data_IF_063194606853
#
_entry.id   IF_063194606853
#
_cell.length_a   1.000
_cell.length_b   1.000
_cell.length_c   1.000
_cell.angle_alpha   90.00
_cell.angle_beta   90.00
_cell.angle_gamma   90.00
#
_symmetry.space_group_name_H-M   'P 1'
#
loop_
_entity.id
_entity.type
_entity.pdbx_description
1 polymer ?
#
# COMPACT_ATOMS: atom_id res chain seq x y z
N UNK A 1 68.63 -18.02 -31.09
CA UNK A 1 68.06 -17.71 -32.24
C UNK A 1 66.94 -17.02 -31.21
N UNK A 2 66.61 -15.62 -30.86
CA UNK A 2 65.72 -15.12 -30.20
C UNK A 2 64.32 -15.31 -30.13
N UNK A 3 63.29 -15.08 -28.62
CA UNK A 3 62.32 -14.41 -28.25
C UNK A 3 61.65 -13.35 -29.03
N UNK A 4 60.74 -13.53 -30.15
CA UNK A 4 59.99 -12.16 -30.60
C UNK A 4 58.35 -12.30 -29.81
N UNK A 5 57.64 -10.92 -29.06
CA UNK A 5 57.37 -10.81 -28.55
C UNK A 5 55.33 -10.62 -28.97
N UNK A 6 54.48 -10.98 -28.58
CA UNK A 6 53.23 -10.59 -29.00
C UNK A 6 52.74 -9.19 -28.26
N UNK A 7 52.44 -8.79 -29.98
CA UNK A 7 52.05 -6.89 -29.62
C UNK A 7 50.81 -6.96 -29.15
N UNK A 8 50.23 -6.29 -28.05
CA UNK A 8 48.56 -5.59 -27.75
C UNK A 8 48.64 -4.65 -28.37
N UNK A 9 47.31 -4.83 -29.20
CA UNK A 9 47.04 -3.81 -30.11
C UNK A 9 45.43 -3.65 -29.27
N UNK A 10 45.58 -2.14 -28.65
CA UNK A 10 44.88 -1.52 -28.00
C UNK A 10 43.35 -1.37 -28.59
N UNK A 11 42.88 -1.70 -27.86
CA UNK A 11 41.21 -1.38 -28.07
C UNK A 11 40.85 -0.29 -26.96
N UNK A 12 40.62 0.93 -27.96
CA UNK A 12 40.41 2.12 -27.37
C UNK A 12 38.71 2.45 -26.43
N UNK A 13 38.66 2.37 -25.27
CA UNK A 13 37.60 2.86 -24.93
C UNK A 13 36.87 4.05 -25.69
N UNK A 14 35.95 3.86 -25.18
CA UNK A 14 34.90 5.02 -25.56
C UNK A 14 33.14 4.09 -25.46
N UNK A 15 32.88 3.65 -24.08
CA UNK A 15 31.28 3.50 -23.72
C UNK A 15 31.26 4.52 -22.51
N UNK A 16 31.30 5.54 -22.23
CA UNK A 16 30.66 6.53 -21.27
C UNK A 16 29.21 5.95 -20.71
N UNK A 17 29.55 4.71 -19.92
CA UNK A 17 28.22 4.18 -19.20
C UNK A 17 28.00 5.12 -17.95
N UNK A 18 26.85 5.59 -18.14
CA UNK A 18 25.92 6.59 -17.21
C UNK A 18 25.90 5.57 -16.13
N UNK A 19 26.69 5.41 -14.71
CA UNK A 19 26.23 4.97 -13.77
C UNK A 19 25.69 5.76 -13.07
N UNK A 20 24.08 5.60 -13.13
CA UNK A 20 23.49 6.38 -11.94
C UNK A 20 23.35 5.10 -10.66
N UNK A 21 24.67 5.73 -9.82
CA UNK A 21 24.42 4.83 -8.49
C UNK A 21 23.46 5.03 -7.72
N UNK A 22 22.29 4.37 -7.45
CA UNK A 22 21.41 4.73 -6.21
C UNK A 22 22.32 4.16 -5.37
N UNK A 23 22.46 4.90 -4.03
CA UNK A 23 23.18 4.68 -2.76
C UNK A 23 21.72 4.09 -2.35
N UNK A 24 21.51 3.16 -1.92
CA UNK A 24 20.70 2.90 -1.10
C UNK A 24 21.60 2.92 0.58
N UNK A 25 20.61 3.67 1.33
CA UNK A 25 21.03 3.98 3.48
C UNK A 25 19.94 3.20 3.68
N UNK A 26 20.75 2.04 4.29
CA UNK A 26 19.70 1.48 5.20
C UNK A 26 19.83 2.38 6.52
N UNK A 27 19.15 2.64 7.16
CA UNK A 27 18.92 3.46 8.10
C UNK A 27 17.85 2.81 9.12
N UNK A 28 17.75 2.13 10.21
CA UNK A 28 17.40 1.22 11.24
C UNK A 28 16.51 3.12 11.69
N UNK A 29 15.19 2.93 11.33
CA UNK A 29 14.52 3.70 11.89
C UNK A 29 13.76 3.90 13.15
N UNK A 30 13.53 4.34 13.81
CA UNK A 30 12.30 4.42 14.94
C UNK A 30 10.84 4.01 14.24
N UNK A 31 10.44 3.08 14.06
CA UNK A 31 9.50 2.41 13.84
C UNK A 31 7.84 3.42 14.65
N UNK A 32 7.51 4.06 13.51
CA UNK A 32 6.04 4.58 14.12
C UNK A 32 5.16 3.83 13.51
N UNK A 33 4.25 4.00 14.48
CA UNK A 33 2.74 3.15 14.09
C UNK A 33 1.80 3.73 12.45
N UNK A 34 1.63 2.99 12.35
CA UNK A 34 0.72 3.77 10.64
C UNK A 34 -0.78 3.56 10.80
N UNK A 35 -1.59 4.31 10.02
CA UNK A 35 -2.77 3.86 9.79
C UNK A 35 -3.19 3.57 8.32
N UNK A 36 -1.65 3.95 7.74
CA UNK A 36 -1.78 4.32 6.20
C UNK A 36 -1.55 2.35 5.42
N UNK A 37 -2.03 2.02 4.75
CA UNK A 37 -1.64 0.39 3.95
C UNK A 37 -0.84 1.41 2.75
N UNK A 38 0.17 0.74 2.04
CA UNK A 38 0.90 0.68 0.91
C UNK A 38 0.44 0.63 -0.20
N UNK A 39 -1.21 0.08 0.09
CA UNK A 39 -1.97 -0.22 -1.69
C UNK A 39 -2.53 1.36 -1.62
N UNK A 40 -3.09 1.62 -0.54
CA UNK A 40 -3.75 3.01 -1.08
C UNK A 40 -3.18 4.04 -1.02
N UNK A 41 -2.29 4.16 0.49
CA UNK A 41 -1.02 5.47 0.20
C UNK A 41 -0.57 5.70 -1.10
N UNK A 42 0.39 4.86 -1.49
CA UNK A 42 1.42 4.95 -2.66
C UNK A 42 0.26 4.15 -4.14
N UNK A 43 0.12 2.53 -3.91
CA UNK A 43 -0.15 1.66 -5.29
C UNK A 43 0.87 0.85 -4.85
N UNK A 44 0.23 -0.42 -5.36
CA UNK A 44 1.12 -1.23 -5.76
C UNK A 44 1.88 -1.98 -6.82
N UNK A 45 1.37 -1.67 -8.05
CA UNK A 45 2.64 -2.17 -9.12
C UNK A 45 2.23 -0.07 -9.99
N UNK A 46 3.49 -0.33 -10.81
CA UNK A 46 3.85 0.88 -11.11
C UNK A 46 2.35 1.63 -12.17
N UNK A 47 1.67 0.58 -12.52
CA UNK A 47 0.40 1.44 -13.08
C UNK A 47 -0.35 1.85 -11.99
N UNK A 48 -0.50 1.81 -10.47
CA UNK A 48 -1.28 1.73 -9.55
C UNK A 48 -0.46 3.46 -9.37
N UNK A 49 0.48 3.60 -9.09
CA UNK A 49 1.67 4.57 -8.70
C UNK A 49 1.52 5.32 -10.04
N UNK A 50 1.79 5.06 -11.00
CA UNK A 50 1.64 6.29 -12.06
C UNK A 50 -0.28 6.66 -12.64
N UNK A 51 -0.60 6.30 -12.24
CA UNK A 51 -2.44 6.57 -12.55
C UNK A 51 -2.95 7.52 -11.20
N UNK A 52 -1.68 7.67 -10.38
CA UNK A 52 -2.45 7.59 -9.22
C UNK A 52 -4.05 6.90 -8.80
N UNK A 53 -4.03 5.77 -8.73
CA UNK A 53 -4.75 4.47 -8.79
C UNK A 53 -6.00 4.61 -9.41
N UNK A 54 -6.32 5.83 -10.00
CA UNK A 54 -7.37 5.35 -11.09
C UNK A 54 -7.59 4.77 -12.05
N UNK A 55 -6.47 3.55 -12.89
CA UNK A 55 -7.10 2.60 -13.43
C UNK A 55 -6.56 1.11 -12.53
N UNK A 56 -6.89 1.67 -11.20
CA UNK A 56 -6.44 -0.12 -10.26
C UNK A 56 -7.23 -1.01 -10.47
N UNK A 57 -8.88 -0.06 -10.15
CA UNK A 57 -9.84 -0.83 -10.72
C UNK A 57 -10.59 -2.16 -11.96
N UNK A 58 -9.33 -1.53 -12.93
CA UNK A 58 -9.45 -1.84 -14.25
C UNK A 58 -7.96 -2.51 -14.61
N UNK A 59 -7.11 -2.45 -13.54
CA UNK A 59 -5.67 -3.35 -14.00
C UNK A 59 -5.92 -4.89 -14.14
N UNK A 60 -5.32 -5.19 -14.92
CA UNK A 60 -6.12 -6.91 -14.80
C UNK A 60 -4.46 -7.77 -13.86
N UNK A 61 -3.07 -7.06 -13.79
CA UNK A 61 -2.24 -7.97 -13.18
C UNK A 61 -1.97 -8.24 -11.61
N UNK A 62 -1.36 -8.84 -11.47
CA UNK A 62 -1.52 -9.61 -9.90
C UNK A 62 -1.73 -8.54 -9.27
N UNK A 63 -1.89 -7.06 -9.14
CA UNK A 63 -2.10 -6.42 -7.98
C UNK A 63 -3.76 -6.11 -7.83
N UNK A 64 -4.34 -6.75 -9.26
CA UNK A 64 -5.73 -6.97 -9.19
C UNK A 64 -6.72 -7.97 -8.19
N UNK A 65 -5.87 -8.55 -7.66
CA UNK A 65 -6.28 -9.47 -6.46
C UNK A 65 -6.16 -8.58 -4.92
N UNK A 66 -5.51 -7.56 -4.74
CA UNK A 66 -6.12 -6.35 -3.90
C UNK A 66 -6.59 -5.45 -3.97
N UNK A 67 -7.19 -4.50 -5.46
CA UNK A 67 -7.50 -3.83 -5.68
C UNK A 67 -9.36 -4.37 -6.61
N UNK A 68 -9.19 -5.02 -7.12
CA UNK A 68 -10.52 -5.91 -8.07
C UNK A 68 -10.43 -7.49 -8.20
N UNK A 69 -10.55 -7.52 -7.45
CA UNK A 69 -10.53 -9.52 -8.37
C UNK A 69 -11.44 -9.86 -9.16
N UNK A 70 -12.50 -8.92 -10.06
CA UNK A 70 -13.09 -9.04 -11.44
C UNK A 70 -12.78 -8.94 -12.23
N UNK A 71 -11.54 -7.80 -12.07
CA UNK A 71 -10.74 -7.57 -13.08
C UNK A 71 -9.25 -8.67 -13.51
N UNK A 72 -9.44 -9.68 -12.54
CA UNK A 72 -7.84 -10.69 -13.05
C UNK A 72 -8.74 -11.62 -14.12
N UNK A 73 -10.06 -11.20 -14.33
CA UNK A 73 -10.97 -12.49 -16.00
C UNK A 73 -10.48 -11.51 -17.15
N UNK A 74 -10.61 -10.23 -16.76
CA UNK A 74 -9.91 -9.85 -18.27
C UNK A 74 -8.62 -10.09 -18.38
N UNK A 75 -7.65 -10.49 -17.73
CA UNK A 75 -6.40 -10.99 -18.14
C UNK A 75 -6.47 -11.91 -19.52
N UNK A 76 -5.70 -11.46 -20.48
CA UNK A 76 -5.42 -12.39 -21.35
C UNK A 76 -4.74 -13.72 -21.40
N UNK A 77 -3.29 -13.28 -20.49
CA UNK A 77 -2.37 -14.32 -20.20
C UNK A 77 -2.44 -15.09 -18.55
N UNK A 78 -1.71 -15.53 -17.99
CA UNK A 78 -1.08 -16.28 -16.44
C UNK A 78 -0.19 -14.47 -16.98
N UNK A 79 0.74 -14.25 -15.55
CA UNK A 79 1.66 -13.29 -15.26
C UNK A 79 2.19 -13.91 -13.81
N UNK A 80 3.30 -14.12 -13.92
CA UNK A 80 4.20 -13.62 -12.54
C UNK A 80 5.18 -12.59 -12.33
N UNK A 81 4.69 -11.80 -11.51
CA UNK A 81 5.59 -10.60 -10.97
C UNK A 81 6.31 -10.31 -9.72
N UNK A 82 7.11 -9.24 -10.15
CA UNK A 82 8.13 -9.13 -8.83
C UNK A 82 8.50 -7.65 -9.30
N UNK A 83 8.33 -6.84 -8.15
CA UNK A 83 7.74 -5.03 -7.71
C UNK A 83 8.92 -4.86 -6.75
N UNK A 84 9.54 -3.40 -6.51
CA UNK A 84 10.30 -2.92 -5.86
C UNK A 84 8.87 -1.28 -6.04
N UNK A 85 9.10 -0.81 -4.79
CA UNK A 85 8.77 0.50 -4.55
C UNK A 85 9.86 1.09 -3.53
N UNK A 86 9.59 2.26 -3.92
CA UNK A 86 10.43 3.18 -2.24
C UNK A 86 10.15 3.94 -2.55
N UNK A 87 9.44 4.70 -1.24
CA UNK A 87 8.83 5.87 -1.21
C UNK A 87 8.89 6.71 0.25
N UNK A 88 9.64 7.79 -0.03
CA UNK A 88 10.52 9.06 0.77
C UNK A 88 9.45 10.05 1.22
N UNK A 89 9.59 10.22 2.51
CA UNK A 89 8.20 11.41 2.58
C UNK A 89 9.76 12.56 2.89
N UNK A 90 9.67 13.88 2.64
CA UNK A 90 10.11 15.01 3.32
C UNK A 90 9.13 16.09 3.56
N UNK A 91 9.12 15.99 4.97
CA UNK A 91 7.26 15.90 5.65
C UNK A 91 8.20 16.34 7.00
N UNK A 92 7.73 17.83 7.51
CA UNK A 92 8.37 18.45 8.60
C UNK A 92 6.82 18.53 9.24
N UNK A 93 6.88 18.87 10.90
CA UNK A 93 6.09 18.89 12.10
C UNK A 93 6.16 20.04 12.87
N UNK A 94 6.77 20.85 12.62
CA UNK A 94 7.67 22.30 13.87
C UNK A 94 9.00 22.03 13.56
N UNK A 95 9.74 21.87 15.02
CA UNK A 95 11.23 20.72 14.51
C UNK A 95 11.05 19.66 14.22
N UNK A 96 10.39 18.84 13.59
CA UNK A 96 10.38 17.21 13.71
C UNK A 96 10.36 17.12 11.87
N UNK A 97 11.22 16.37 11.88
CA UNK A 97 11.80 15.76 10.14
C UNK A 97 10.93 14.35 10.17
N UNK A 98 10.45 14.09 9.00
CA UNK A 98 10.03 12.55 8.99
C UNK A 98 10.98 12.35 7.55
N UNK A 99 11.71 11.36 7.30
CA UNK A 99 12.40 11.55 6.30
C UNK A 99 12.55 10.07 5.89
N UNK A 100 11.77 8.89 6.74
CA UNK A 100 12.18 7.69 6.69
C UNK A 100 11.79 6.85 5.48
N UNK A 101 12.52 6.40 4.77
CA UNK A 101 11.75 5.96 2.94
C UNK A 101 11.23 4.10 3.47
N UNK A 102 9.62 3.92 3.03
CA UNK A 102 9.23 2.64 3.02
C UNK A 102 9.90 2.27 1.44
N UNK A 103 10.18 0.75 1.71
CA UNK A 103 10.71 -0.04 0.67
C UNK A 103 9.95 -1.24 0.44
N UNK A 104 9.30 -1.66 0.05
CA UNK A 104 8.83 -3.24 -0.12
C UNK A 104 9.20 -3.59 -1.17
N UNK A 105 9.32 -4.86 -1.62
CA UNK A 105 9.41 -5.86 -2.33
C UNK A 105 8.21 -6.59 -2.20
N UNK A 106 7.54 -6.49 -3.29
CA UNK A 106 6.35 -7.13 -4.02
C UNK A 106 6.61 -8.33 -5.11
N UNK A 107 5.58 -9.48 -4.42
CA UNK A 107 6.00 -10.99 -5.57
C UNK A 107 4.19 -11.13 -5.76
N UNK A 108 4.12 -11.22 -7.39
CA UNK A 108 2.47 -11.51 -7.07
C UNK A 108 2.58 -12.35 -8.74
N UNK A 109 1.35 -13.25 -9.04
CA UNK A 109 0.68 -14.44 -10.03
C UNK A 109 -0.52 -14.02 -10.09
N UNK A 110 -0.59 -14.21 -11.39
CA UNK A 110 -2.24 -14.30 -12.10
C UNK A 110 -2.27 -15.36 -12.81
N UNK A 111 -3.07 -15.90 -12.90
CA UNK A 111 -3.60 -17.51 -13.25
C UNK A 111 -5.08 -18.17 -13.68
N UNK A 112 -5.40 -18.57 -14.97
CA UNK A 112 -6.09 -18.89 -15.67
C UNK A 112 -6.55 -20.41 -15.25
N UNK A 113 -7.63 -20.99 -14.77
CA UNK A 113 -7.60 -22.38 -13.85
C UNK A 113 -9.02 -23.29 -14.89
N UNK A 114 -9.63 -22.16 -15.44
CA UNK A 114 -10.86 -22.94 -16.25
C UNK A 114 -10.10 -24.48 -16.47
N UNK A 115 -9.27 -24.65 -17.09
CA UNK A 115 -9.32 -25.78 -17.40
C UNK A 115 -8.85 -26.98 -16.53
N UNK A 116 -8.55 -26.42 -14.96
CA UNK A 116 -8.59 -27.24 -13.91
C UNK A 116 -9.67 -27.70 -13.53
N UNK A 117 -11.23 -27.62 -14.12
CA UNK A 117 -12.27 -27.89 -13.71
C UNK A 117 -13.10 -28.16 -14.73
N UNK A 118 -14.39 -28.81 -14.34
CA UNK A 118 -15.22 -29.49 -15.18
C UNK A 118 -16.39 -28.07 -15.58
N UNK A 119 -16.13 -26.66 -15.46
CA UNK A 119 -16.82 -25.35 -14.91
C UNK A 119 -17.20 -25.15 -16.69
N UNK A 120 -18.21 -24.58 -17.06
CA UNK A 120 -17.93 -23.60 -18.48
C UNK A 120 -18.05 -22.59 -18.18
N UNK A 121 -17.87 -21.95 -16.69
CA UNK A 121 -17.34 -20.53 -16.41
C UNK A 121 -15.71 -20.03 -16.59
N UNK A 122 -15.26 -19.18 -17.58
CA UNK A 122 -13.92 -18.95 -16.77
C UNK A 122 -13.48 -18.59 -15.54
N UNK A 123 -11.96 -19.38 -14.84
CA UNK A 123 -11.71 -18.85 -13.89
C UNK A 123 -10.59 -18.14 -13.75
N UNK A 124 -10.23 -17.56 -12.65
CA UNK A 124 -8.87 -16.94 -12.64
C UNK A 124 -8.95 -16.69 -11.33
N UNK A 125 -7.54 -17.42 -10.76
CA UNK A 125 -6.55 -16.61 -9.49
C UNK A 125 -5.78 -15.52 -9.30
N UNK A 126 -5.89 -14.46 -8.80
CA UNK A 126 -4.46 -13.90 -8.59
C UNK A 126 -4.01 -13.95 -6.90
N UNK A 127 -2.79 -13.75 -7.17
CA UNK A 127 -1.88 -13.68 -5.30
C UNK A 127 -1.13 -12.31 -5.71
N UNK A 128 -1.10 -11.78 -4.92
CA UNK A 128 0.03 -10.46 -4.81
C UNK A 128 0.35 -10.44 -3.33
N UNK A 129 1.48 -10.24 -2.70
CA UNK A 129 2.63 -10.15 -1.63
C UNK A 129 3.76 -9.63 -1.22
N UNK A 130 3.26 -8.61 -0.14
CA UNK A 130 4.54 -7.80 -0.01
C UNK A 130 5.25 -8.22 1.44
N UNK A 131 6.38 -7.56 1.33
CA UNK A 131 7.40 -7.92 2.24
C UNK A 131 8.20 -6.23 2.56
N UNK A 132 8.27 -5.20 3.56
CA UNK A 132 8.86 -4.67 3.56
C UNK A 132 10.27 -4.52 4.26
N UNK A 133 10.82 -3.22 4.15
CA UNK A 133 12.38 -3.35 4.47
C UNK A 133 13.32 -5.06 4.47
N UNK A 134 13.24 -5.00 3.22
CA UNK A 134 14.22 -6.44 2.80
C UNK A 134 14.16 -7.75 3.77
N UNK A 135 13.13 -7.94 4.67
CA UNK A 135 13.63 -8.73 5.71
C UNK A 135 13.92 -8.57 6.75
N UNK A 136 14.48 -7.24 7.10
CA UNK A 136 15.31 -7.25 8.09
C UNK A 136 14.29 -7.03 9.27
N UNK A 137 12.78 -6.26 9.13
CA UNK A 137 11.87 -6.03 10.44
C UNK A 137 10.74 -6.78 9.16
N UNK A 138 11.00 -7.66 9.65
CA UNK A 138 9.85 -9.08 9.57
C UNK A 138 8.62 -8.23 11.03
N UNK A 139 9.23 -7.51 11.77
CA UNK A 139 8.74 -7.26 13.27
C UNK A 139 9.04 -6.01 13.99
N UNK A 140 8.48 -4.74 13.34
CA UNK A 140 8.56 -3.50 14.32
C UNK A 140 7.23 -3.68 14.73
N UNK A 141 6.73 -3.27 16.18
CA UNK A 141 6.13 -3.39 16.97
C UNK A 141 6.65 -1.96 17.74
N UNK A 142 5.35 -0.64 17.75
CA UNK A 142 5.66 0.10 17.94
C UNK A 142 4.35 1.33 18.38
N UNK A 143 4.02 0.41 19.90
CA UNK A 143 2.73 0.96 20.85
C UNK A 143 3.53 2.21 21.70
N UNK A 144 3.14 3.51 21.71
CA UNK A 144 3.71 4.35 22.56
C UNK A 144 2.95 5.55 22.57
N UNK A 145 2.04 6.25 23.31
CA UNK A 145 1.82 7.13 23.81
C UNK A 145 3.29 8.29 23.10
N UNK A 146 3.22 9.18 22.23
CA UNK A 146 3.99 9.96 21.84
C UNK A 146 3.99 11.67 22.25
N UNK A 147 5.10 12.07 23.12
CA UNK A 147 5.22 13.29 23.44
C UNK A 147 5.41 14.39 22.23
N UNK A 148 5.69 13.59 21.15
CA UNK A 148 5.89 14.29 19.53
C UNK A 148 4.64 13.89 18.65
N UNK A 149 4.65 14.85 17.47
CA UNK A 149 3.52 14.15 16.63
C UNK A 149 3.98 12.83 15.85
N UNK A 150 2.77 12.10 15.59
CA UNK A 150 3.18 10.67 14.36
C UNK A 150 2.50 11.05 13.48
N UNK A 151 2.86 10.75 12.00
CA UNK A 151 2.09 10.40 10.72
C UNK A 151 1.00 9.36 10.40
N UNK A 152 0.03 9.82 10.59
CA UNK A 152 -1.23 8.50 10.21
C UNK A 152 -0.89 7.63 8.89
N UNK A 153 -0.37 8.38 8.17
CA UNK A 153 -0.40 7.61 6.64
C UNK A 153 1.12 6.97 6.16
N UNK A 154 2.37 7.31 6.91
CA UNK A 154 3.62 7.04 6.25
C UNK A 154 4.47 6.01 6.91
N UNK A 155 4.06 5.22 7.93
CA UNK A 155 5.16 4.61 8.77
C UNK A 155 4.95 2.92 8.30
N UNK A 156 5.25 2.03 8.72
CA UNK A 156 5.93 0.85 8.36
C UNK A 156 4.96 -0.05 8.52
N UNK A 157 4.70 -1.26 7.50
CA UNK A 157 3.46 -2.09 7.79
C UNK A 157 4.26 -3.85 7.46
N UNK A 158 3.76 -4.65 8.31
CA UNK A 158 4.35 -5.86 8.35
C UNK A 158 3.76 -6.72 6.94
N UNK A 159 4.10 -7.80 6.44
CA UNK A 159 4.11 -9.13 5.58
C UNK A 159 2.57 -8.72 5.46
N UNK A 160 1.67 -8.38 3.90
CA UNK A 160 0.29 -8.68 3.54
C UNK A 160 0.42 -9.51 2.08
N UNK A 161 -0.29 -10.35 2.39
CA UNK A 161 -0.48 -11.26 1.17
C UNK A 161 -2.40 -11.10 0.60
N UNK A 162 -2.72 -10.66 -0.66
CA UNK A 162 -4.21 -10.72 -0.84
C UNK A 162 -4.15 -12.05 -1.89
N UNK A 163 -5.14 -12.91 -1.57
CA UNK A 163 -5.45 -13.89 -2.94
C UNK A 163 -6.92 -14.15 -2.90
N UNK A 164 -7.13 -14.16 -4.42
CA UNK A 164 -8.04 -13.74 -4.63
C UNK A 164 -9.19 -14.66 -6.32
N UNK A 165 -10.55 -15.06 -6.39
CA UNK A 165 -10.13 -15.63 -7.35
C UNK A 165 -11.28 -14.80 -8.13
N UNK A 166 -11.69 -14.92 -9.68
CA UNK A 166 -12.65 -14.26 -10.45
C UNK A 166 -13.38 -15.12 -11.41
N UNK A 167 -14.73 -14.74 -12.11
CA UNK A 167 -15.52 -15.66 -12.45
C UNK A 167 -16.32 -14.78 -13.63
N UNK A 168 -16.47 -15.35 -14.65
CA UNK A 168 -16.70 -14.55 -15.74
C UNK A 168 -18.32 -15.46 -15.94
N UNK A 169 -19.63 -14.40 -15.49
CA UNK A 169 -20.85 -15.03 -15.59
C UNK A 169 -21.27 -15.43 -16.94
N UNK A 170 -21.10 -13.67 -17.58
CA UNK A 170 -21.34 -13.89 -18.91
C UNK A 170 -20.40 -12.91 -19.75
N UNK A 171 -20.59 -12.76 -21.20
CA UNK A 171 -19.62 -12.59 -21.87
C UNK A 171 -19.70 -10.37 -21.40
N UNK A 172 -18.65 -9.98 -20.40
CA UNK A 172 -18.91 -8.49 -20.13
C UNK A 172 -18.97 -8.50 -18.92
N UNK A 173 -19.62 -9.46 -17.78
CA UNK A 173 -19.70 -9.50 -16.81
C UNK A 173 -19.30 -10.33 -15.95
N UNK A 174 -18.25 -9.68 -14.98
CA UNK A 174 -17.07 -10.37 -14.08
C UNK A 174 -17.19 -10.32 -13.00
N UNK A 175 -17.56 -10.96 -11.91
CA UNK A 175 -17.59 -10.85 -10.46
C UNK A 175 -15.98 -11.65 -9.73
N UNK A 176 -15.46 -11.15 -8.65
CA UNK A 176 -14.54 -12.06 -7.98
C UNK A 176 -14.64 -11.94 -6.40
N UNK A 177 -13.95 -12.36 -5.72
CA UNK A 177 -13.77 -12.40 -4.65
C UNK A 177 -12.76 -12.95 -3.91
N UNK A 178 -12.09 -12.75 -2.64
CA UNK A 178 -10.80 -12.96 -2.23
C UNK A 178 -10.29 -12.58 -0.68
N UNK A 179 -9.32 -12.61 -0.31
CA UNK A 179 -9.10 -12.04 1.01
C UNK A 179 -7.37 -11.69 1.13
N UNK A 180 -7.65 -10.49 1.78
CA UNK A 180 -6.38 -10.33 2.56
C UNK A 180 -5.88 -11.02 3.44
N UNK A 181 -4.74 -11.05 3.59
CA UNK A 181 -4.22 -11.68 5.14
C UNK A 181 -2.96 -10.50 5.84
N UNK A 182 -3.02 -10.06 6.65
CA UNK A 182 -2.21 -9.28 7.39
C UNK A 182 -1.63 -10.06 8.44
N UNK A 183 -0.46 -9.74 8.88
CA UNK A 183 0.28 -10.55 9.78
C UNK A 183 0.95 -9.66 10.76
N UNK A 184 0.68 -9.31 12.03
CA UNK A 184 1.17 -8.60 12.74
C UNK A 184 2.46 -9.55 13.49
N UNK A 185 3.26 -8.47 14.18
CA UNK A 185 4.42 -9.30 14.51
C UNK A 185 4.57 -9.44 16.30
N UNK A 186 4.96 -10.78 16.52
CA UNK A 186 4.84 -10.57 17.83
C UNK A 186 6.45 -10.34 18.66
N UNK A 187 6.12 -8.93 19.35
CA UNK A 187 7.02 -8.46 20.45
C UNK A 187 7.53 -8.61 21.39
N UNK A 188 8.71 -8.41 22.35
CA UNK A 188 8.78 -8.60 23.43
C UNK A 188 8.93 -7.57 24.18
N UNK A 189 8.14 -6.74 24.69
CA UNK A 189 8.43 -5.51 25.64
C UNK A 189 9.32 -5.90 26.89
N UNK A 190 10.03 -4.95 27.29
CA UNK A 190 10.21 -5.11 28.78
C UNK A 190 10.22 -3.72 29.60
N UNK A 191 9.03 -4.05 30.66
CA UNK A 191 7.99 -3.46 31.81
C UNK A 191 9.55 -2.83 32.58
N UNK A 192 9.71 -1.72 32.67
CA UNK A 192 10.14 -1.34 34.30
C UNK A 192 9.64 -0.49 34.81
N UNK A 193 9.21 -0.82 36.19
CA UNK A 193 8.58 -0.37 36.94
C UNK A 193 9.52 0.28 38.11
N UNK A 194 8.76 1.66 38.80
CA UNK A 194 9.38 2.59 39.39
C UNK A 194 8.30 2.56 40.58
N UNK A 195 8.79 2.39 42.01
CA UNK A 195 8.07 2.34 43.05
C UNK A 195 8.97 3.48 43.95
N UNK A 196 8.52 4.71 44.43
CA UNK A 196 8.94 5.40 44.80
C UNK A 196 10.74 6.43 44.46
N UNK A 197 10.79 6.36 43.22
CA UNK A 197 12.24 6.57 42.71
C UNK A 197 13.36 5.81 43.00
N UNK A 198 12.85 4.16 43.07
CA UNK A 198 13.79 3.14 43.41
C UNK A 198 13.48 1.93 42.23
N UNK A 199 14.21 1.89 40.53
CA UNK A 199 13.48 0.94 40.19
C UNK A 199 13.36 -0.75 40.65
N UNK A 200 12.19 -1.37 40.24
CA UNK A 200 11.69 -2.40 40.62
C UNK A 200 11.29 -3.14 39.55
N UNK A 201 12.14 -3.47 38.89
CA UNK A 201 12.37 -4.72 38.01
C UNK A 201 12.00 -4.53 36.57
N UNK A 202 13.22 -5.31 35.70
CA UNK A 202 12.89 -5.63 34.18
C UNK A 202 11.94 -6.54 33.88
N UNK A 203 10.65 -7.00 33.39
CA UNK A 203 9.91 -7.69 32.83
C UNK A 203 9.55 -7.54 31.68
N UNK A 204 10.23 -8.99 30.88
CA UNK A 204 9.86 -8.98 29.89
C UNK A 204 8.62 -10.35 29.26
N UNK A 205 7.97 -9.45 28.56
CA UNK A 205 7.07 -10.00 27.97
C UNK A 205 6.23 -10.22 27.15
N UNK A 206 5.92 -11.21 26.55
CA UNK A 206 6.14 -12.15 24.88
C UNK A 206 4.21 -11.31 24.37
N UNK A 207 4.66 -10.44 23.81
CA UNK A 207 3.25 -10.16 22.96
C UNK A 207 3.16 -11.10 21.32
N UNK A 208 1.68 -11.83 21.52
CA UNK A 208 1.53 -13.06 20.37
C UNK A 208 0.06 -12.10 19.65
N UNK A 209 0.40 -11.92 18.53
CA UNK A 209 -0.39 -11.11 17.35
C UNK A 209 -1.24 -11.84 16.67
N UNK A 210 -2.55 -11.73 16.35
CA UNK A 210 -3.33 -12.75 15.21
C UNK A 210 -3.48 -12.25 14.09
N UNK A 211 -3.42 -13.04 12.94
CA UNK A 211 -3.91 -12.40 11.54
C UNK A 211 -4.43 -12.51 11.42
N UNK A 212 -5.26 -11.48 10.73
CA UNK A 212 -6.39 -10.70 10.09
C UNK A 212 -6.47 -10.88 9.17
N UNK A 213 -7.72 -10.98 8.46
CA UNK A 213 -8.29 -11.72 7.20
C UNK A 213 -9.40 -10.75 6.82
N UNK A 214 -9.03 -9.91 5.54
CA UNK A 214 -9.98 -9.55 5.57
C UNK A 214 -10.78 -9.51 4.10
N UNK A 215 -11.76 -9.71 3.93
CA UNK A 215 -12.51 -9.59 2.90
C UNK A 215 -12.44 -8.72 1.48
N UNK A 216 -12.33 -9.18 0.19
CA UNK A 216 -12.32 -8.35 -1.25
C UNK A 216 -13.35 -8.98 -1.75
N UNK A 217 -14.08 -7.69 -2.32
CA UNK A 217 -14.79 -8.66 -3.36
C UNK A 217 -15.18 -7.40 -4.37
N UNK A 218 -15.28 -7.73 -6.02
CA UNK A 218 -15.00 -7.06 -6.88
C UNK A 218 -16.34 -7.61 -8.11
N UNK A 219 -16.56 -6.55 -9.01
CA UNK A 219 -17.57 -6.43 -10.16
C UNK A 219 -17.10 -5.27 -11.19
N UNK A 220 -16.77 -5.79 -12.78
CA UNK A 220 -16.87 -5.20 -13.92
C UNK A 220 -17.58 -5.41 -14.59
N UNK A 221 -18.06 -4.76 -15.30
CA UNK A 221 -18.71 -4.44 -16.00
C UNK A 221 -18.27 -3.93 -17.56
N UNK A 222 -17.74 -4.61 -18.62
CA UNK A 222 -17.67 -4.07 -20.02
C UNK A 222 -18.75 -4.28 -20.92
N UNK A 223 -19.32 -2.78 -21.35
CA UNK A 223 -20.48 -2.55 -22.12
C UNK A 223 -20.31 -2.80 -23.79
N UNK A 224 -18.81 -3.19 -23.93
CA UNK A 224 -18.92 -3.57 -25.20
C UNK A 224 -19.55 -4.95 -25.57
N UNK A 225 -18.23 -5.42 -24.78
CA UNK A 225 -18.81 -6.89 -24.40
C UNK A 225 -20.24 -7.40 -24.37
N UNK A 226 -20.94 -6.69 -23.85
CA UNK A 226 -22.09 -7.12 -22.84
C UNK A 226 -23.50 -6.69 -24.09
N UNK A 227 -23.25 -5.48 -25.08
CA UNK A 227 -24.52 -4.89 -25.56
C UNK A 227 -23.49 -5.45 -27.34
N UNK A 228 -22.76 -5.55 -27.45
CA UNK A 228 -21.82 -5.21 -28.67
C UNK A 228 -21.43 -6.19 -29.00
N UNK A 229 -21.37 -7.69 -28.12
CA UNK A 229 -20.51 -8.55 -28.82
C UNK A 229 -19.33 -8.61 -29.38
N UNK A 230 -19.16 -9.24 -30.58
CA UNK A 230 -18.49 -8.96 -31.45
C UNK A 230 -18.16 -7.65 -32.53
N UNK A 231 -19.77 -6.54 -32.41
CA UNK A 231 -19.71 -5.42 -33.17
C UNK A 231 -18.60 -4.29 -32.52
N UNK A 232 -17.43 -3.69 -33.00
CA UNK A 232 -16.46 -3.00 -32.92
C UNK A 232 -17.09 -1.42 -33.12
N UNK A 233 -18.41 -0.95 -33.73
CA UNK A 233 -19.21 0.18 -34.40
C UNK A 233 -19.68 0.49 -33.67
N UNK A 234 -20.33 -0.33 -32.38
CA UNK A 234 -21.58 0.11 -31.27
C UNK A 234 -21.21 0.69 -30.07
N UNK A 235 -22.04 1.68 -29.97
CA UNK A 235 -21.90 3.35 -29.13
C UNK A 235 -21.23 2.60 -27.64
N UNK A 236 -21.37 0.90 -26.98
CA UNK A 236 -20.91 0.99 -26.03
C UNK A 236 -19.51 0.27 -26.16
N UNK A 237 -18.86 0.46 -27.02
CA UNK A 237 -17.52 -0.04 -27.07
C UNK A 237 -16.34 0.55 -26.44
N UNK A 238 -15.25 -0.03 -25.55
CA UNK A 238 -14.50 1.00 -25.02
C UNK A 238 -15.19 1.12 -23.21
N UNK A 239 -16.36 0.96 -23.26
CA UNK A 239 -16.76 1.55 -21.87
C UNK A 239 -16.76 0.87 -20.63
N UNK A 240 -15.94 0.68 -19.53
CA UNK A 240 -15.72 -0.33 -18.67
C UNK A 240 -16.34 0.32 -17.47
N UNK A 241 -17.16 -0.01 -16.32
CA UNK A 241 -17.61 -0.02 -15.26
C UNK A 241 -17.01 -0.69 -14.68
N UNK A 242 -16.47 -0.38 -13.01
CA UNK A 242 -15.89 -1.29 -12.32
C UNK A 242 -16.05 -0.92 -10.50
N UNK A 243 -16.85 -1.94 -9.54
CA UNK A 243 -16.93 -1.56 -7.99
C UNK A 243 -16.02 -2.68 -7.35
N UNK A 244 -15.57 -1.90 -6.40
CA UNK A 244 -15.17 -2.97 -5.22
C UNK A 244 -15.00 -2.78 -4.47
N UNK A 245 -15.37 -3.57 -3.04
CA UNK A 245 -15.06 -3.80 -1.44
C UNK A 245 -13.91 -4.23 -0.89
N UNK A 246 -13.31 -3.48 -0.07
CA UNK A 246 -11.83 -4.33 0.58
C UNK A 246 -12.61 -3.67 2.29
N UNK A 247 -12.48 -4.84 2.84
CA UNK A 247 -13.11 -5.21 4.38
C UNK A 247 -12.48 -3.98 5.32
N UNK A 248 -12.06 -3.62 6.75
CA UNK A 248 -11.50 -3.15 7.23
C UNK A 248 -10.07 -4.43 7.76
N UNK A 249 -9.20 -4.11 8.09
CA UNK A 249 -8.32 -4.62 8.75
C UNK A 249 -7.64 -3.54 10.02
N UNK A 250 -7.64 -4.20 11.19
CA UNK A 250 -6.94 -3.81 12.46
C UNK A 250 -5.81 -4.93 12.60
N UNK A 251 -4.76 -4.34 13.71
CA UNK A 251 -3.81 -4.96 14.06
C UNK A 251 -4.15 -5.08 15.85
N UNK A 252 -4.49 -5.89 16.44
CA UNK A 252 -4.39 -6.13 17.93
C UNK A 252 -3.24 -6.71 18.32
N UNK A 253 -2.74 -6.10 19.30
CA UNK A 253 -2.03 -6.14 20.41
C UNK A 253 -2.59 -6.87 21.57
N UNK A 254 -3.00 -8.22 21.87
CA UNK A 254 -3.28 -8.63 23.34
C UNK A 254 -1.54 -8.88 24.38
N UNK A 255 -1.42 -7.77 25.41
CA UNK A 255 -0.47 -8.02 26.10
C UNK A 255 -1.21 -8.30 27.62
N UNK A 256 -0.93 -10.07 27.76
CA UNK A 256 -0.83 -9.90 29.25
C UNK A 256 0.87 -10.72 29.93
N UNK A 257 0.56 -9.52 30.59
CA UNK A 257 1.86 -9.22 31.29
C UNK A 257 1.41 -9.70 33.03
N UNK A 258 2.43 -10.40 33.73
CA UNK A 258 1.91 -10.06 34.97
C UNK A 258 3.14 -9.25 35.88
N UNK A 259 2.80 -8.04 36.52
CA UNK A 259 3.22 -7.74 37.03
C UNK A 259 3.97 -7.74 38.07
N UNK A 260 5.32 -7.89 38.89
CA UNK A 260 5.68 -8.57 40.52
C UNK A 260 6.47 -7.00 40.86
N UNK A 261 5.77 -6.64 41.62
CA UNK A 261 5.58 -5.84 42.30
C UNK A 261 6.67 -5.99 43.59
N UNK A 262 8.38 -5.93 43.32
CA UNK A 262 8.47 -6.45 44.53
C UNK A 262 8.59 -5.50 45.89
N UNK A 263 7.96 -6.50 46.88
CA UNK A 263 7.60 -6.23 48.44
C UNK A 263 6.22 -5.48 48.76
N UNK A 264 5.02 -5.35 47.67
CA UNK A 264 3.89 -5.55 47.93
C UNK A 264 2.73 -6.22 47.54
N UNK A 265 2.82 -6.98 46.39
CA UNK A 265 1.73 -7.79 45.68
C UNK A 265 2.55 -9.13 44.66
N UNK A 266 2.36 -10.22 44.85
CA UNK A 266 2.30 -10.98 44.25
C UNK A 266 1.22 -11.13 42.69
N UNK A 267 1.90 -11.24 41.65
CA UNK A 267 1.14 -11.12 40.03
C UNK A 267 0.08 -10.17 40.31
N UNK A 268 -0.06 -8.86 39.83
CA UNK A 268 -0.60 -7.63 38.87
C UNK A 268 -1.15 -8.25 37.62
N UNK A 269 -1.79 -9.36 37.41
CA UNK A 269 -2.19 -9.59 36.05
C UNK A 269 -2.65 -8.00 34.57
N UNK A 270 -1.71 -7.84 34.24
CA UNK A 270 -2.12 -6.60 33.57
C UNK A 270 -2.64 -7.61 31.95
N UNK A 271 -3.81 -6.62 31.56
CA UNK A 271 -4.39 -6.90 30.43
C UNK A 271 -4.45 -5.87 29.62
N UNK A 272 -3.44 -5.58 28.27
CA UNK A 272 -3.57 -4.20 27.70
C UNK A 272 -4.09 -4.71 26.08
N UNK A 273 -5.01 -4.25 25.92
CA UNK A 273 -5.12 -4.06 24.60
C UNK A 273 -4.67 -2.90 23.87
N UNK A 274 -4.47 -2.63 22.53
CA UNK A 274 -3.95 -1.62 22.15
C UNK A 274 -4.50 -2.02 20.59
N UNK A 275 -4.70 -0.54 19.85
CA UNK A 275 -4.76 -1.21 18.44
C UNK A 275 -3.45 -0.19 17.89
N UNK A 276 -2.67 -1.00 16.77
CA UNK A 276 -1.39 -0.21 16.05
C UNK A 276 -1.67 0.04 15.16
N UNK A 277 -2.50 -0.70 14.10
CA UNK A 277 -3.20 0.04 12.87
C UNK A 277 -4.04 -0.55 12.71
N UNK A 278 -4.61 0.47 11.68
CA UNK A 278 -5.88 0.51 10.89
C UNK A 278 -5.88 0.71 9.72
N UNK A 279 -6.88 -0.20 8.62
CA UNK A 279 -7.31 0.52 7.64
C UNK A 279 -8.85 0.37 7.67
N UNK A 280 -9.62 1.08 7.36
CA UNK A 280 -11.38 1.64 7.19
C UNK A 280 -11.84 0.72 5.90
N UNK A 281 -12.93 0.21 5.82
CA UNK A 281 -13.72 -0.35 5.17
C UNK A 281 -13.36 0.46 3.75
N UNK A 282 -13.45 0.00 2.90
CA UNK A 282 -12.91 0.59 1.29
C UNK A 282 -13.92 0.51 0.36
N UNK A 283 -15.09 1.17 -0.45
CA UNK A 283 -15.50 1.04 -1.02
C UNK A 283 -15.13 2.13 -2.44
N UNK A 284 -15.24 1.22 -3.83
CA UNK A 284 -13.85 1.99 -4.44
C UNK A 284 -15.52 1.69 -6.34
N UNK A 285 -14.91 2.81 -6.93
CA UNK A 285 -15.96 2.73 -7.84
C UNK A 285 -15.28 3.96 -9.14
N UNK A 286 -15.36 3.06 -10.36
CA UNK A 286 -15.40 3.97 -11.45
C UNK A 286 -16.09 3.67 -13.04
N UNK A 287 -15.31 4.48 -13.65
CA UNK A 287 -15.36 4.30 -15.16
C UNK A 287 -14.16 4.31 -16.14
N UNK A 288 -14.08 3.55 -17.18
CA UNK A 288 -13.16 3.47 -18.23
C UNK A 288 -13.55 3.94 -19.13
N UNK A 289 -12.64 4.20 -19.58
CA UNK A 289 -13.23 5.07 -21.21
C UNK A 289 -11.98 4.53 -22.48
N UNK A 290 -12.08 3.80 -23.66
CA UNK A 290 -11.11 3.59 -24.06
C UNK A 290 -11.35 3.53 -26.00
N UNK A 291 -10.65 4.75 -26.40
CA UNK A 291 -10.46 5.00 -27.88
C UNK A 291 -9.52 5.22 -28.70
N UNK A 292 -9.08 3.82 -29.44
CA UNK A 292 -8.18 3.65 -30.20
C UNK A 292 -6.81 3.80 -29.18
N UNK A 293 -5.88 4.36 -29.09
CA UNK A 293 -4.70 4.56 -28.92
C UNK A 293 -4.90 5.19 -26.59
N UNK A 294 -5.85 5.95 -26.93
CA UNK A 294 -6.41 6.80 -25.03
C UNK A 294 -6.88 5.59 -24.79
N UNK A 295 -6.97 5.24 -23.44
CA UNK A 295 -7.68 5.41 -22.55
C UNK A 295 -7.85 6.37 -21.24
N UNK A 296 -8.68 6.27 -20.84
CA UNK A 296 -9.62 7.67 -19.62
C UNK A 296 -10.01 6.97 -18.83
N UNK A 297 -9.52 6.94 -17.20
CA UNK A 297 -10.25 6.31 -16.04
C UNK A 297 -10.54 7.75 -14.97
N UNK A 298 -12.12 7.69 -14.55
CA UNK A 298 -12.09 8.29 -13.60
C UNK A 298 -12.73 7.01 -12.57
N UNK A 299 -12.17 7.68 -11.18
CA UNK A 299 -12.82 6.32 -10.42
C UNK A 299 -12.89 7.13 -9.09
N UNK A 300 -13.44 6.71 -7.79
CA UNK A 300 -13.85 7.34 -6.74
C UNK A 300 -13.62 6.28 -5.71
N UNK A 301 -12.78 6.40 -4.10
CA UNK A 301 -12.92 5.72 -3.05
C UNK A 301 -13.29 6.05 -2.24
N UNK A 302 -13.95 5.58 -1.26
CA UNK A 302 -14.87 6.17 -0.31
C UNK A 302 -14.03 5.26 1.02
N UNK A 303 -13.57 5.68 1.95
CA UNK A 303 -12.90 4.93 2.95
C UNK A 303 -13.88 5.70 4.48
N UNK A 304 -14.25 4.60 5.01
CA UNK A 304 -15.21 4.58 6.45
C UNK A 304 -14.27 4.66 7.78
N UNK A 305 -13.61 6.02 7.90
CA UNK A 305 -12.57 6.00 9.51
C UNK A 305 -12.68 6.65 10.60
N UNK A 306 -14.64 6.90 10.50
CA UNK A 306 -15.13 7.09 11.74
C UNK A 306 -15.78 6.10 12.36
N UNK A 307 -15.61 4.91 11.71
CA UNK A 307 -15.77 3.74 12.57
C UNK A 307 -14.23 3.44 13.46
N UNK A 308 -12.99 3.63 13.26
CA UNK A 308 -12.07 3.80 14.46
C UNK A 308 -12.11 4.55 15.26
N UNK A 309 -13.21 5.64 14.91
CA UNK A 309 -13.16 6.21 16.54
C UNK A 309 -14.28 5.53 17.73
N UNK A 310 -14.81 4.34 17.24
CA UNK A 310 -15.74 3.72 18.09
C UNK A 310 -14.47 2.32 18.73
N UNK A 311 -13.81 1.95 17.67
CA UNK A 311 -12.85 1.24 18.65
C UNK A 311 -11.80 1.53 19.16
N UNK A 312 -11.44 3.06 18.98
CA UNK A 312 -10.63 3.81 19.88
C UNK A 312 -10.91 3.90 21.47
N UNK A 313 -12.62 4.11 21.60
CA UNK A 313 -13.18 4.15 23.00
C UNK A 313 -13.04 2.40 23.58
N UNK A 314 -12.37 1.48 22.97
CA UNK A 314 -12.53 0.27 23.50
C UNK A 314 -11.28 0.25 23.63
N UNK A 315 -10.60 1.21 23.17
CA UNK A 315 -9.02 0.52 23.39
C UNK A 315 -8.46 1.14 25.18
N UNK A 316 -7.63 0.21 25.67
CA UNK A 316 -7.31 0.25 27.03
C UNK A 316 -5.78 1.66 27.43
N UNK A 317 -5.64 1.54 26.19
CA UNK A 317 -4.35 2.46 26.27
C UNK A 317 -4.53 3.78 25.71
N UNK A 318 -5.42 3.95 24.76
CA UNK A 318 -5.70 5.15 24.03
C UNK A 318 -6.85 6.10 24.32
N UNK A 319 -7.86 5.13 25.45
CA UNK A 319 -9.36 5.12 25.67
C UNK A 319 -9.35 6.62 26.28
N UNK A 320 -8.28 7.53 26.22
CA UNK A 320 -8.24 9.51 26.83
C UNK A 320 -8.21 9.89 25.34
N UNK A 321 -8.31 9.17 24.20
CA UNK A 321 -7.95 10.40 23.08
C UNK A 321 -9.40 10.85 22.76
N UNK A 322 -9.57 12.06 22.53
CA UNK A 322 -10.91 12.90 21.48
C UNK A 322 -10.39 12.48 20.23
N UNK A 323 -11.56 11.37 19.68
CA UNK A 323 -11.11 11.12 18.21
C UNK A 323 -12.08 11.80 17.29
N UNK A 324 -11.57 12.41 16.39
CA UNK A 324 -11.74 13.49 15.07
C UNK A 324 -11.99 12.62 13.80
N UNK A 325 -12.05 11.32 13.55
CA UNK A 325 -11.59 10.70 12.28
C UNK A 325 -13.26 10.65 11.46
N UNK A 326 -12.91 11.20 10.43
CA UNK A 326 -14.20 11.21 9.43
C UNK A 326 -14.34 10.52 8.26
N UNK A 327 -15.28 10.31 7.45
CA UNK A 327 -15.18 9.25 6.19
C UNK A 327 -14.85 10.12 5.27
N UNK A 328 -13.85 9.84 4.07
CA UNK A 328 -13.08 10.56 3.27
C UNK A 328 -13.62 9.87 2.27
N UNK A 329 -13.32 10.27 0.44
CA UNK A 329 -14.17 10.31 -0.74
C UNK A 329 -12.73 11.06 -1.42
N UNK A 330 -11.98 9.99 -2.02
CA UNK A 330 -10.77 10.06 -2.43
C UNK A 330 -11.29 9.96 -4.31
N UNK A 331 -11.48 11.64 -5.39
CA UNK A 331 -11.27 11.61 -6.68
C UNK A 331 -10.14 11.09 -6.97
N UNK A 332 -10.37 10.06 -8.30
CA UNK A 332 -9.45 10.13 -8.76
C UNK A 332 -9.23 10.13 -10.30
N UNK A 333 -8.36 10.53 -11.61
CA UNK A 333 -8.21 10.96 -12.93
C UNK A 333 -6.93 10.44 -13.47
N UNK A 334 -7.12 9.91 -14.61
CA UNK A 334 -5.59 9.39 -15.53
C UNK A 334 -6.24 8.58 -16.66
N UNK A 335 -4.83 8.92 -17.14
CA UNK A 335 -5.00 8.44 -19.20
C UNK A 335 -3.90 7.90 -19.07
N UNK A 336 -4.25 6.88 -20.16
CA UNK A 336 -2.85 6.18 -20.71
C UNK A 336 -2.90 6.24 -21.93
N UNK A 337 -1.88 5.87 -22.69
CA UNK A 337 -1.61 6.38 -24.08
C UNK A 337 -0.80 4.70 -24.71
N UNK A 338 -1.86 4.05 -25.46
CA UNK A 338 -1.21 2.83 -26.28
C UNK A 338 -0.37 3.51 -27.45
N UNK A 339 0.63 3.84 -27.66
CA UNK A 339 1.46 4.35 -28.68
C UNK A 339 1.45 2.89 -29.96
N UNK A 340 1.82 1.84 -29.26
CA UNK A 340 1.75 0.16 -30.06
C UNK A 340 1.77 -0.85 -29.07
N UNK A 341 1.72 -1.84 -29.78
CA UNK A 341 1.62 -3.11 -28.81
C UNK A 341 2.80 -3.19 -27.96
N UNK A 342 3.43 -2.35 -27.53
CA UNK A 342 5.01 -2.52 -27.17
C UNK A 342 5.07 -1.56 -25.56
N UNK A 343 4.98 -0.35 -25.72
CA UNK A 343 4.80 0.93 -25.59
C UNK A 343 3.55 1.42 -24.85
N UNK A 344 3.40 1.66 -23.45
CA UNK A 344 2.57 2.59 -22.68
C UNK A 344 2.57 3.05 -21.66
N UNK A 345 2.32 4.62 -22.35
CA UNK A 345 2.74 5.90 -21.32
C UNK A 345 1.52 5.93 -20.39
N UNK A 346 1.47 6.10 -18.78
CA UNK A 346 0.17 6.46 -17.76
C UNK A 346 0.90 7.49 -17.13
N UNK A 347 -0.38 8.75 -16.79
CA UNK A 347 -0.70 9.87 -15.83
C UNK A 347 -1.32 9.69 -15.04
N UNK A 348 -1.69 9.90 -14.14
CA UNK A 348 -2.73 10.37 -12.99
C UNK A 348 -2.73 11.17 -11.97
N UNK A 349 -3.85 11.88 -11.44
CA UNK A 349 -4.24 12.47 -10.33
C UNK A 349 -5.01 12.12 -9.60
N UNK A 350 -4.81 12.73 -8.43
CA UNK A 350 -5.83 12.59 -7.09
C UNK A 350 -5.75 13.50 -6.03
N UNK A 351 -7.09 13.56 -5.48
CA UNK A 351 -6.61 14.67 -4.21
C UNK A 351 -7.40 13.84 -2.90
N UNK A 352 -6.80 13.54 -1.98
CA UNK A 352 -7.09 13.11 -0.85
C UNK A 352 -6.80 13.97 0.53
N UNK A 353 -8.70 14.22 1.17
CA UNK A 353 -8.61 14.97 2.19
C UNK A 353 -8.41 14.36 3.22
N UNK A 354 -7.88 14.64 4.34
CA UNK A 354 -7.23 13.92 5.95
C UNK A 354 -8.92 13.63 6.56
N UNK A 355 -8.67 12.45 6.68
CA UNK A 355 -9.15 12.17 7.50
C UNK A 355 -9.52 11.82 8.91
N UNK A 356 -8.18 12.95 9.13
CA UNK A 356 -8.45 13.55 10.97
C UNK A 356 -8.81 14.70 10.73
N UNK A 357 -9.97 15.28 11.74
CA UNK A 357 -10.15 16.57 11.67
C UNK A 357 -9.17 17.32 12.60
N UNK A 358 -8.47 18.76 11.93
CA UNK A 358 -7.00 19.29 12.33
C UNK A 358 -7.95 20.19 13.98
N UNK A 359 -8.93 20.11 14.04
CA UNK A 359 -9.54 20.93 15.10
C UNK A 359 -9.39 20.27 16.32
N UNK A 360 -9.80 18.87 16.46
CA UNK A 360 -9.94 17.90 16.97
C UNK A 360 -8.53 17.14 17.55
N UNK A 361 -8.05 17.76 18.73
CA UNK A 361 -6.81 16.95 19.68
C UNK A 361 -7.14 15.48 19.72
N UNK A 362 -5.97 14.49 18.88
CA UNK A 362 -5.94 13.28 20.24
C UNK A 362 -4.84 13.09 21.10
N UNK A 363 -5.50 13.33 22.39
CA UNK A 363 -5.15 13.25 23.32
C UNK A 363 -4.05 12.76 23.47
N UNK A 364 -2.23 12.60 23.80
CA UNK A 364 -1.72 11.91 23.72
C UNK A 364 -1.16 11.38 22.58
N UNK A 365 -1.87 10.90 22.09
CA UNK A 365 -1.51 10.28 20.72
C UNK A 365 -0.98 11.16 19.60
N UNK A 366 -1.20 11.87 19.30
CA UNK A 366 -1.31 13.31 17.97
C UNK A 366 -0.83 12.71 16.98
N UNK A 367 -1.80 12.21 16.34
CA UNK A 367 -1.80 12.02 14.89
C UNK A 367 -1.71 13.19 14.16
N UNK A 368 -0.87 13.06 13.07
CA UNK A 368 -1.05 14.49 12.06
C UNK A 368 -1.11 13.61 10.59
N UNK A 369 -2.23 14.49 9.90
CA UNK A 369 -3.09 14.13 8.29
C UNK A 369 -2.78 15.57 8.07
N UNK A 370 -2.60 15.48 6.66
CA UNK A 370 -3.02 16.62 5.71
C UNK A 370 -3.48 16.21 4.43
N UNK A 371 -4.58 17.20 4.20
CA UNK A 371 -4.97 17.04 2.83
C UNK A 371 -3.76 16.79 1.84
N UNK A 372 -4.07 16.17 0.72
CA UNK A 372 -2.66 16.06 -0.07
C UNK A 372 -3.22 16.10 -1.93
N UNK A 373 -2.43 16.41 -2.66
CA UNK A 373 -2.70 16.42 -3.96
C UNK A 373 -1.41 15.41 -4.73
N UNK A 374 -1.91 14.21 -5.02
CA UNK A 374 -0.91 12.80 -5.43
C UNK A 374 -0.77 13.34 -6.92
N UNK A 375 0.40 13.11 -7.46
CA UNK A 375 0.33 13.20 -8.82
C UNK A 375 1.10 11.98 -9.78
N UNK A 376 1.09 11.27 -10.64
CA UNK A 376 1.76 9.99 -11.07
C UNK A 376 2.09 9.95 -12.65
N UNK A 377 2.82 9.63 -12.86
CA UNK A 377 3.54 9.39 -14.54
C UNK A 377 4.27 7.96 -14.22
N UNK A 378 3.87 7.21 -15.31
CA UNK A 378 5.01 6.35 -15.66
C UNK A 378 4.77 5.65 -17.58
N UNK A 379 5.29 4.56 -17.09
CA UNK A 379 5.89 3.76 -18.68
C UNK A 379 5.93 1.86 -18.24
N UNK A 380 5.24 1.71 -19.93
CA UNK A 380 5.47 0.18 -19.75
C UNK A 380 6.01 0.00 -21.14
N UNK A 381 7.14 -1.32 -21.23
CA UNK A 381 7.89 -1.77 -22.55
C UNK A 381 7.03 -3.22 -22.27
N UNK A 382 6.48 -4.01 -23.16
CA UNK A 382 6.07 -5.34 -23.16
C UNK A 382 7.31 -5.72 -24.57
N UNK A 383 7.11 -7.01 -24.42
CA UNK A 383 8.24 -7.19 -25.33
C UNK A 383 7.07 -8.95 -25.54
N UNK A 384 7.00 -9.02 -26.90
CA UNK A 384 6.28 -10.44 -27.49
C UNK A 384 7.05 -11.65 -27.37
N UNK A 385 8.12 -12.07 -26.94
CA UNK A 385 9.06 -13.36 -26.45
C UNK A 385 9.54 -13.88 -28.01
N UNK A 386 10.38 -12.83 -28.30
CA UNK A 386 11.35 -13.16 -29.60
C UNK A 386 12.76 -13.38 -29.25
N UNK A 387 13.28 -14.90 -29.36
CA UNK A 387 14.61 -14.83 -29.93
C UNK A 387 14.95 -15.47 -28.55
N UNK A 388 15.73 -14.69 -27.21
CA UNK A 388 16.47 -15.44 -25.95
C UNK A 388 15.52 -15.58 -25.24
N UNK A 389 13.77 -14.92 -25.07
CA UNK A 389 13.43 -15.29 -24.05
C UNK A 389 12.10 -16.54 -24.40
N UNK A 390 11.81 -17.59 -23.88
CA UNK A 390 10.49 -17.83 -24.32
C UNK A 390 9.11 -17.52 -23.94
N UNK A 391 8.96 -16.94 -22.99
CA UNK A 391 7.75 -16.05 -22.90
C UNK A 391 7.49 -14.78 -22.76
N UNK A 392 6.83 -14.26 -23.14
CA UNK A 392 6.71 -12.14 -23.38
C UNK A 392 7.00 -12.06 -21.86
N UNK A 393 7.47 -10.98 -22.08
CA UNK A 393 7.77 -10.22 -20.61
C UNK A 393 7.31 -8.67 -20.63
N UNK A 394 7.28 -8.11 -19.57
CA UNK A 394 6.63 -6.40 -19.14
C UNK A 394 7.97 -5.68 -18.58
N UNK A 395 8.45 -5.01 -18.67
CA UNK A 395 9.04 -4.10 -17.50
C UNK A 395 8.36 -2.72 -17.15
N UNK A 396 7.81 -2.28 -16.23
CA UNK A 396 7.17 -0.91 -15.76
C UNK A 396 7.65 0.03 -14.72
N UNK A 397 7.89 1.13 -15.01
CA UNK A 397 8.53 2.27 -14.23
C UNK A 397 7.12 3.13 -13.90
N UNK A 398 7.30 3.32 -12.81
CA UNK A 398 6.44 5.01 -11.96
C UNK A 398 7.32 5.84 -11.30
N UNK A 399 6.98 6.59 -11.44
CA UNK A 399 7.23 7.91 -10.09
C UNK A 399 5.76 8.22 -9.65
N UNK A 400 5.70 9.11 -8.56
CA UNK A 400 4.92 9.69 -7.89
C UNK A 400 5.23 10.61 -6.88
N UNK A 401 4.71 11.52 -6.80
CA UNK A 401 4.58 13.44 -6.01
C UNK A 401 3.34 13.22 -4.89
N UNK A 402 3.43 12.96 -3.88
CA UNK A 402 2.55 13.62 -2.94
C UNK A 402 2.66 15.19 -2.51
N UNK A 403 1.91 16.03 -2.89
CA UNK A 403 2.18 17.50 -2.05
C UNK A 403 1.16 17.74 -0.61
N UNK A 404 1.34 17.63 0.23
CA UNK A 404 0.73 18.00 1.37
C UNK A 404 0.13 19.54 1.43
N UNK A 405 -1.09 19.83 1.61
CA UNK A 405 -1.50 21.23 2.06
C UNK A 405 -1.34 21.52 3.88
N UNK A 406 -0.36 22.63 3.90
CA UNK A 406 0.42 22.86 5.23
C UNK A 406 -1.56 22.95 6.08
N UNK A 407 -0.89 22.03 7.20
CA UNK A 407 -2.05 22.10 8.07
C UNK A 407 -1.25 22.14 9.46
N UNK A 408 -2.37 22.99 10.25
CA UNK A 408 -1.81 23.28 11.21
C UNK A 408 -2.90 22.54 12.40
N UNK A 409 -2.11 21.90 13.24
CA UNK A 409 -2.68 20.46 14.46
C UNK A 409 -1.96 20.84 15.67
N UNK A 410 -2.09 20.89 16.90
CA UNK A 410 -2.77 20.85 17.76
C UNK A 410 -1.83 19.98 18.43
N UNK A 411 -0.61 19.98 19.10
CA UNK A 411 -0.29 18.82 20.06
C UNK A 411 -0.54 18.51 21.46
N UNK A 412 -1.24 17.87 22.12
CA UNK A 412 -1.91 17.77 23.20
C UNK A 412 -1.11 17.02 24.16
N UNK A 413 -1.53 17.60 25.38
CA UNK A 413 -0.79 16.64 26.62
C UNK A 413 -1.93 16.47 27.72
N UNK A 414 -1.88 15.15 28.54
CA UNK A 414 -2.74 15.18 29.84
C UNK A 414 -2.46 16.69 30.40
N UNK A 415 -1.36 16.99 30.46
CA UNK A 415 -0.95 18.63 31.35
C UNK A 415 -1.45 19.39 30.16
N UNK A 416 -2.26 20.19 29.83
CA UNK A 416 -3.29 20.99 28.80
C UNK A 416 -1.88 21.97 29.13
N UNK A 417 -1.06 22.48 30.00
CA UNK A 417 -0.01 23.99 30.29
C UNK A 417 1.44 23.68 29.04
N UNK A 418 0.88 22.36 28.35
CA UNK A 418 2.07 21.87 27.49
C UNK A 418 1.80 21.56 26.25
N UNK A 419 0.26 21.75 26.26
CA UNK A 419 0.11 22.01 24.58
C UNK A 419 0.63 23.14 23.60
N UNK A 420 0.63 22.26 22.38
CA UNK A 420 1.93 23.57 21.40
C UNK A 420 1.03 23.21 19.99
N UNK A 421 1.24 24.13 19.43
CA UNK A 421 0.87 24.31 17.97
C UNK A 421 1.63 23.50 16.86
N UNK A 422 2.00 22.96 15.99
CA UNK A 422 2.52 22.81 14.84
C UNK A 422 1.81 22.66 13.49
N UNK A 423 2.62 23.23 12.25
CA UNK A 423 2.86 23.42 10.75
C UNK A 423 2.77 21.55 10.13
N UNK A 424 2.11 21.09 9.73
CA UNK A 424 2.14 19.73 9.00
C UNK A 424 2.34 20.41 7.38
N UNK A 425 3.46 20.34 6.73
CA UNK A 425 3.93 20.36 5.39
C UNK A 425 4.68 19.83 4.88
N UNK A 426 4.92 19.50 3.51
CA UNK A 426 5.89 18.84 2.96
C UNK A 426 5.50 17.77 1.75
N UNK A 427 6.50 16.84 1.22
CA UNK A 427 6.16 16.06 0.10
C UNK A 427 6.71 14.57 0.18
N UNK A 428 5.98 14.02 -0.45
CA UNK A 428 6.29 12.73 -0.44
C UNK A 428 7.00 11.88 -1.83
N UNK A 429 7.96 11.31 -2.14
CA UNK A 429 8.29 11.14 -3.69
C UNK A 429 8.26 9.62 -3.70
N UNK A 430 7.39 8.83 -4.19
CA UNK A 430 7.58 7.46 -4.38
C UNK A 430 8.03 6.84 -5.77
N UNK A 431 8.70 5.82 -6.44
CA UNK A 431 9.15 5.65 -7.54
C UNK A 431 9.12 3.85 -7.45
N UNK A 432 8.78 3.31 -8.38
CA UNK A 432 8.88 2.13 -8.38
C UNK A 432 8.74 1.35 -9.89
N UNK A 433 9.42 0.49 -9.65
CA UNK A 433 9.90 -0.73 -10.66
C UNK A 433 9.64 -2.15 -10.45
N UNK A 434 8.77 -2.55 -11.97
CA UNK A 434 8.38 -4.41 -11.81
C UNK A 434 8.91 -4.85 -12.94
N UNK A 435 9.51 -6.32 -13.15
CA UNK A 435 9.15 -7.28 -14.29
C UNK A 435 8.61 -8.05 -13.92
N UNK A 436 7.56 -8.11 -15.10
CA UNK A 436 6.59 -9.61 -15.13
C UNK A 436 6.90 -10.36 -16.59
N UNK A 437 6.25 -11.71 -16.26
CA UNK A 437 6.33 -12.76 -17.23
C UNK A 437 5.18 -13.00 -17.91
N UNK A 438 4.96 -13.27 -19.04
CA UNK A 438 3.38 -13.93 -19.13
C UNK A 438 3.15 -15.24 -19.80
N UNK A 439 2.54 -16.10 -19.56
CA UNK A 439 2.36 -17.53 -19.85
C UNK A 439 0.67 -17.65 -20.50
#
# INVERSE_FOLDING_TARGET
MELAPMTKKTLSNNISLLTASVAFALSAGTAQASLGNLGTTFGLSPVDIASAQSFSLFNSQSSAAYYNPSALATADQGEMYVGLLSATPDITAGEQAFDEATQPILAGMNVNVSNLFNFSYPIYFGLIAGIENYGTEMMAFSSSTSETGQLANYGEKPLFVAASGSIQIIPGLTIGGGAQVSLHADAAMNLESELDGTAAGNESVAIAAEPVITPIAGITLDFGRMMCGSDTTCSGNGITFAAAFRGESYGQANIKAAATITQTVTDLPINLLTYDAYQPDIISAGVRFKAGIVSLALSAEQQSWSDLNTLMLDDTVKDQASVGFEDIIIPRAGIELNFNDTIKLMAGASYEVSPLDPEEATLDVNYLSADKLVVGAGFSYFHKGTGLTAYPWQIDLAYQLQVLDPTDHTISHQDSANNSSVELEGTVSTISLSFATKF
#
